data_IF_644281701711
#
_entry.id   IF_644281701711
#
_cell.length_a   1.000
_cell.length_b   1.000
_cell.length_c   1.000
_cell.angle_alpha   90.00
_cell.angle_beta   90.00
_cell.angle_gamma   90.00
#
_symmetry.space_group_name_H-M   'P 1'
#
loop_
_entity.id
_entity.type
_entity.pdbx_description
1 polymer ?
#
# COMPACT_ATOMS: atom_id res chain seq x y z
N UNK A 1 -2.95 1.79 10.54
CA UNK A 1 -4.25 1.75 9.89
C UNK A 1 -4.39 1.16 8.78
N UNK A 2 -5.00 -0.56 8.64
CA UNK A 2 -5.43 -0.53 7.50
C UNK A 2 -6.65 -0.97 7.28
N UNK A 3 -6.93 -0.76 6.09
CA UNK A 3 -8.21 -1.03 5.58
C UNK A 3 -8.09 -1.82 4.48
N UNK A 4 -9.26 -2.88 4.62
CA UNK A 4 -9.40 -4.40 3.21
C UNK A 4 -10.90 -4.17 2.98
N UNK A 5 -11.24 -3.89 1.69
CA UNK A 5 -12.09 -4.35 1.15
C UNK A 5 -12.02 -5.93 0.61
N UNK A 6 -12.54 -7.20 0.30
CA UNK A 6 -12.39 -8.58 0.23
C UNK A 6 -13.69 -8.83 -0.63
N UNK A 7 -13.15 -9.36 -1.75
CA UNK A 7 -14.16 -9.53 -2.67
C UNK A 7 -14.21 -11.29 -2.67
N UNK A 8 -14.34 -11.70 -3.69
CA UNK A 8 -14.77 -13.29 -3.90
C UNK A 8 -13.01 -14.16 -4.14
N UNK A 9 -12.83 -13.66 -5.05
CA UNK A 9 -10.73 -14.39 -5.14
C UNK A 9 -9.42 -12.73 -4.80
N UNK A 10 -10.27 -11.71 -4.93
CA UNK A 10 -9.25 -10.69 -4.42
C UNK A 10 -9.44 -9.97 -3.23
N UNK A 11 -8.69 -9.33 -3.05
CA UNK A 11 -8.54 -8.11 -1.86
C UNK A 11 -8.45 -6.77 -2.33
N UNK A 12 -8.72 -5.37 -2.03
CA UNK A 12 -7.63 -4.14 -2.24
C UNK A 12 -7.32 -3.96 -0.64
N UNK A 13 -5.81 -4.34 -0.26
CA UNK A 13 -5.72 -3.59 1.03
C UNK A 13 -5.13 -1.78 0.64
N UNK A 14 -5.40 -1.31 1.62
CA UNK A 14 -5.16 0.10 1.72
C UNK A 14 -4.38 1.00 3.19
N UNK A 15 -3.39 1.02 3.20
CA UNK A 15 -2.64 1.84 4.43
C UNK A 15 -2.21 2.74 4.26
N UNK A 16 -2.11 4.17 5.34
CA UNK A 16 -0.87 4.89 5.16
C UNK A 16 0.31 4.01 5.09
N UNK A 17 1.46 4.45 4.92
CA UNK A 17 2.59 4.41 4.57
C UNK A 17 4.07 5.24 4.62
N UNK A 18 4.61 4.76 5.29
CA UNK A 18 6.07 5.55 5.35
C UNK A 18 7.45 4.86 5.35
N UNK A 19 8.24 5.21 3.90
CA UNK A 19 9.00 4.45 3.78
C UNK A 19 10.71 5.64 3.95
N UNK A 20 11.31 4.59 4.75
CA UNK A 20 13.03 5.56 4.61
C UNK A 20 13.63 4.97 3.60
N UNK A 21 14.29 5.61 2.62
CA UNK A 21 15.24 5.31 1.16
C UNK A 21 16.52 4.57 2.11
N UNK A 22 16.88 3.68 1.83
CA UNK A 22 18.01 3.05 2.27
C UNK A 22 18.93 3.77 1.85
N UNK A 23 19.52 3.79 0.37
CA UNK A 23 20.72 4.53 0.12
C UNK A 23 20.49 6.00 0.71
N UNK A 24 19.30 7.32 0.49
CA UNK A 24 19.80 8.49 1.06
C UNK A 24 19.18 8.68 1.51
N UNK A 25 18.24 7.97 2.39
CA UNK A 25 18.21 8.98 4.25
C UNK A 25 16.42 9.59 3.45
N UNK A 26 16.28 9.53 1.91
CA UNK A 26 14.99 10.73 1.93
C UNK A 26 13.65 9.71 2.89
N UNK A 27 12.76 10.62 3.43
CA UNK A 27 11.62 10.10 3.64
C UNK A 27 10.39 10.27 2.66
N UNK A 28 9.37 9.22 2.68
CA UNK A 28 8.56 9.54 1.79
C UNK A 28 7.23 9.42 2.62
N UNK A 29 5.94 9.65 2.52
CA UNK A 29 5.21 9.12 2.64
C UNK A 29 3.65 8.68 2.01
N UNK A 30 2.39 8.54 2.19
CA UNK A 30 1.65 8.55 1.19
C UNK A 30 0.57 7.33 2.00
N UNK A 31 0.09 6.88 0.85
CA UNK A 31 -0.98 5.75 0.31
C UNK A 31 -0.65 4.39 -0.17
N UNK A 32 -0.30 3.15 0.56
CA UNK A 32 -0.25 2.30 -0.08
C UNK A 32 -1.69 1.57 -0.67
N UNK A 33 -1.81 1.16 -2.12
CA UNK A 33 -2.74 0.44 -2.18
C UNK A 33 -2.41 -1.17 -2.60
N UNK A 34 -2.70 -2.50 -2.15
CA UNK A 34 -1.86 -3.41 -3.10
C UNK A 34 -3.95 -4.17 -3.60
N UNK A 35 -3.73 -5.22 -4.07
CA UNK A 35 -4.36 -6.18 -4.87
C UNK A 35 -3.20 -7.00 -4.45
N UNK A 36 -4.12 -8.14 -3.79
CA UNK A 36 -4.06 -9.39 -3.42
C UNK A 36 -4.94 -10.33 -3.46
N UNK A 37 -4.50 -11.94 -4.06
CA UNK A 37 -5.41 -12.60 -4.07
C UNK A 37 -5.98 -13.44 -2.44
N UNK A 38 -7.01 -13.75 -2.11
CA UNK A 38 -7.74 -14.64 -1.65
C UNK A 38 -7.25 -15.88 -0.91
N UNK A 39 -6.63 -16.73 -0.38
CA UNK A 39 -6.36 -18.30 -0.50
C UNK A 39 -7.86 -18.87 0.67
N UNK A 40 -8.72 -19.26 -0.56
CA UNK A 40 -9.51 -20.66 -0.78
C UNK A 40 -9.29 -21.23 0.84
N UNK A 41 -10.26 -21.05 1.93
CA UNK A 41 -9.90 -21.74 3.25
C UNK A 41 -10.76 -23.05 3.51
N UNK A 42 -10.17 -23.99 4.00
CA UNK A 42 -11.23 -25.45 4.47
C UNK A 42 -11.98 -24.68 5.27
N UNK A 43 -13.33 -25.33 5.15
CA UNK A 43 -14.57 -25.04 6.44
C UNK A 43 -14.52 -25.31 7.79
N UNK A 44 -14.72 -24.44 8.79
CA UNK A 44 -14.21 -24.80 10.37
C UNK A 44 -15.35 -24.92 10.51
N UNK A 45 -15.89 -25.96 11.95
CA UNK A 45 -16.76 -26.22 12.52
C UNK A 45 -18.28 -26.09 12.10
N UNK A 46 -19.21 -25.87 12.37
CA UNK A 46 -20.03 -26.22 11.87
C UNK A 46 -20.94 -24.71 11.30
N UNK A 47 -22.36 -24.77 10.99
CA UNK A 47 -22.61 -24.00 9.88
C UNK A 47 -22.55 -22.29 10.36
N UNK A 48 -22.54 -22.35 11.48
CA UNK A 48 -22.31 -20.82 12.36
C UNK A 48 -20.86 -20.82 12.72
N UNK A 49 -19.88 -21.88 12.25
CA UNK A 49 -19.11 -20.98 12.96
C UNK A 49 -18.01 -20.10 12.24
N UNK A 50 -17.13 -18.99 12.66
CA UNK A 50 -16.64 -18.04 11.89
C UNK A 50 -15.54 -18.73 11.07
N UNK A 51 -15.38 -18.33 10.28
CA UNK A 51 -14.50 -18.90 9.11
C UNK A 51 -13.20 -18.17 8.69
N UNK A 52 -12.24 -18.39 8.46
CA UNK A 52 -10.43 -18.08 8.52
C UNK A 52 -11.02 -16.71 7.14
N UNK A 53 -10.46 -15.58 6.54
CA UNK A 53 -9.94 -15.11 5.53
C UNK A 53 -8.84 -14.88 5.70
N UNK A 54 -8.28 -15.29 4.45
CA UNK A 54 -6.43 -14.92 4.56
C UNK A 54 -6.35 -14.28 2.73
N UNK A 55 -5.84 -13.19 3.23
CA UNK A 55 -5.58 -12.31 2.09
C UNK A 55 -4.03 -12.00 2.11
N UNK A 56 -3.25 -12.71 1.03
CA UNK A 56 -1.57 -13.47 1.51
C UNK A 56 -0.96 -12.84 0.22
N UNK A 57 -1.05 -13.49 -1.08
CA UNK A 57 -0.10 -13.79 -2.41
C UNK A 57 -0.16 -11.87 -3.21
N UNK A 58 0.40 -10.95 -3.11
CA UNK A 58 0.61 -9.69 -3.65
C UNK A 58 -0.12 -10.19 -5.34
N UNK A 59 -0.64 -9.02 -6.21
CA UNK A 59 -0.52 -9.15 -7.80
C UNK A 59 -0.14 -7.92 -8.18
N UNK A 60 -0.79 -6.86 -7.57
CA UNK A 60 -0.14 -5.12 -7.71
C UNK A 60 -0.09 -4.30 -6.75
N UNK A 61 0.65 -3.56 -6.29
CA UNK A 61 0.60 -2.35 -5.73
C UNK A 61 0.74 -1.02 -6.48
N UNK A 62 0.21 0.19 -5.97
CA UNK A 62 0.79 1.59 -5.97
C UNK A 62 0.89 2.08 -4.74
N UNK A 63 1.83 3.18 -4.88
CA UNK A 63 2.65 3.69 -3.78
C UNK A 63 2.17 5.21 -4.35
N UNK A 64 1.46 5.82 -3.82
CA UNK A 64 0.65 7.15 -3.75
C UNK A 64 1.74 8.12 -2.69
N UNK A 65 2.63 8.28 -2.96
CA UNK A 65 3.64 9.31 -2.09
C UNK A 65 4.46 10.42 -2.79
N UNK A 66 4.15 11.13 -1.25
CA UNK A 66 5.01 12.52 -1.49
C UNK A 66 6.15 12.53 -0.56
N UNK A 67 6.79 13.22 -0.73
CA UNK A 67 8.35 12.97 -0.06
C UNK A 67 7.85 14.45 0.61
N UNK A 68 8.88 13.94 1.95
CA UNK A 68 8.72 14.92 3.29
C UNK A 68 9.39 15.99 3.00
N UNK A 69 10.52 16.35 2.10
CA UNK A 69 11.53 17.77 1.69
C UNK A 69 10.85 18.45 0.68
N UNK A 70 9.97 17.61 -0.58
CA UNK A 70 9.22 18.27 -1.46
C UNK A 70 7.66 19.17 -0.75
N UNK A 71 7.01 18.99 -2.24
CA UNK A 71 5.91 20.10 -2.17
C UNK A 71 5.02 18.85 -1.46
N UNK A 72 4.27 19.35 -0.74
CA UNK A 72 2.86 18.36 -0.80
C UNK A 72 1.95 18.06 -1.25
N UNK A 73 1.73 17.24 -1.73
CA UNK A 73 0.85 16.63 -2.80
C UNK A 73 1.29 16.58 -4.18
N UNK A 74 2.81 16.88 -4.58
CA UNK A 74 3.24 17.01 -5.35
C UNK A 74 3.26 15.23 -6.20
N UNK A 75 2.74 14.27 -5.64
CA UNK A 75 3.28 13.01 -5.73
C UNK A 75 4.60 12.82 -6.21
N UNK A 76 5.48 13.50 -5.98
CA UNK A 76 7.07 13.36 -6.63
C UNK A 76 7.71 11.66 -5.81
N UNK A 77 7.19 11.26 -5.48
CA UNK A 77 7.65 9.85 -5.19
C UNK A 77 6.55 8.58 -5.52
N UNK A 78 5.39 8.73 -6.27
CA UNK A 78 4.46 8.52 -6.65
C UNK A 78 4.72 7.04 -7.79
N UNK A 79 4.63 6.07 -7.24
CA UNK A 79 5.01 4.78 -7.81
C UNK A 79 3.69 3.54 -8.36
N UNK A 80 4.23 2.71 -9.00
CA UNK A 80 3.48 1.01 -9.13
C UNK A 80 4.14 0.21 -9.23
N UNK A 81 3.88 -0.82 -8.94
CA UNK A 81 4.76 -2.32 -9.29
C UNK A 81 3.37 -2.82 -9.75
N UNK A 82 3.36 -3.41 -11.02
CA UNK A 82 2.74 -3.88 -12.11
C UNK A 82 2.04 -5.62 -11.27
N UNK A 83 3.57 -5.95 -11.30
CA UNK A 83 3.41 -7.51 -10.94
C UNK A 83 4.48 -8.10 -9.61
N UNK A 84 4.79 -9.19 -9.13
CA UNK A 84 5.57 -9.79 -7.81
C UNK A 84 5.84 -10.82 -7.66
N UNK A 85 7.49 -10.72 -7.90
CA UNK A 85 8.41 -12.53 -8.05
C UNK A 85 8.07 -13.19 -6.15
N UNK A 86 6.94 -14.19 -6.06
CA UNK A 86 7.00 -13.71 -5.04
C UNK A 86 6.40 -13.34 -4.11
N UNK A 87 6.87 -12.69 -2.96
CA UNK A 87 6.32 -11.64 -2.21
C UNK A 87 7.15 -10.14 -2.86
N UNK A 88 8.05 -10.10 -3.42
CA UNK A 88 9.30 -9.19 -3.93
C UNK A 88 8.23 -8.08 -5.16
N UNK A 89 8.03 -7.09 -5.29
CA UNK A 89 7.55 -6.50 -6.41
C UNK A 89 9.13 -6.31 -7.31
N UNK A 90 8.50 -6.38 -8.25
CA UNK A 90 9.08 -5.70 -9.57
C UNK A 90 9.95 -3.85 -9.23
N UNK A 91 10.37 -3.55 -9.91
CA UNK A 91 11.24 -2.29 -10.02
C UNK A 91 9.93 -1.38 -9.99
N UNK A 92 9.85 0.22 -9.67
CA UNK A 92 9.00 0.86 -9.54
C UNK A 92 8.82 1.31 -10.82
N UNK A 93 7.44 1.88 -11.21
CA UNK A 93 7.19 2.02 -12.78
C UNK A 93 6.69 3.42 -12.35
N UNK A 94 7.00 4.46 -12.75
CA UNK A 94 6.27 5.95 -13.01
C UNK A 94 6.33 6.31 -14.25
N UNK A 95 5.01 6.53 -14.09
CA UNK A 95 4.08 7.33 -15.00
C UNK A 95 3.91 8.69 -14.72
N UNK A 96 3.90 9.25 -15.62
CA UNK A 96 3.29 10.97 -15.28
C UNK A 96 1.46 11.38 -14.85
N UNK A 97 1.02 10.13 -15.04
CA UNK A 97 -0.57 10.08 -14.48
C UNK A 97 -0.50 10.18 -13.13
N UNK A 98 0.03 9.24 -12.62
CA UNK A 98 0.38 8.41 -11.49
C UNK A 98 0.87 10.01 -10.52
N UNK A 99 1.34 10.93 -11.08
CA UNK A 99 1.80 11.99 -10.55
C UNK A 99 1.11 13.14 -10.23
N UNK A 100 0.69 12.88 -12.37
CA UNK A 100 -0.50 14.48 -12.06
C UNK A 100 -1.62 14.58 -11.41
N UNK A 101 -2.06 13.17 -11.80
CA UNK A 101 -3.27 12.81 -11.87
C UNK A 101 -3.94 11.47 -10.59
N UNK A 102 -3.23 11.32 -9.69
CA UNK A 102 -3.19 9.88 -8.72
C UNK A 102 -4.45 9.63 -8.44
N UNK A 103 -5.57 10.01 -8.28
CA UNK A 103 -6.74 9.66 -7.94
C UNK A 103 -7.73 9.48 -9.39
N UNK A 104 -7.82 9.75 -10.48
CA UNK A 104 -8.29 9.65 -11.60
C UNK A 104 -7.71 8.07 -11.96
N UNK A 105 -6.11 8.07 -11.41
CA UNK A 105 -5.72 7.15 -12.24
C UNK A 105 -5.78 5.90 -11.62
N UNK A 106 -5.84 6.02 -9.94
CA UNK A 106 -6.14 5.18 -9.26
C UNK A 106 -7.27 4.93 -9.34
N UNK A 107 -8.50 4.85 -9.46
CA UNK A 107 -10.09 4.84 -10.23
C UNK A 107 -10.08 4.34 -11.59
N UNK A 108 -8.86 4.54 -12.37
CA UNK A 108 -9.03 4.06 -13.75
C UNK A 108 -8.63 2.43 -13.51
N UNK A 109 -7.56 2.13 -12.58
CA UNK A 109 -6.54 1.03 -12.31
C UNK A 109 -8.66 -0.31 -11.85
N UNK A 110 -8.66 0.63 -11.32
CA UNK A 110 -10.09 -0.55 -10.09
C UNK A 110 -10.94 -0.65 -10.77
N UNK A 111 -11.12 0.22 -11.87
CA UNK A 111 -12.28 -0.23 -13.17
C UNK A 111 -12.45 -1.34 -14.24
N UNK A 112 -11.21 -1.81 -14.24
CA UNK A 112 -10.78 -2.88 -14.78
C UNK A 112 -9.54 -3.94 -13.66
N UNK A 113 -9.94 -4.64 -12.87
CA UNK A 113 -9.43 -5.54 -11.75
C UNK A 113 -8.65 -6.77 -12.62
N UNK A 114 -9.70 -7.11 -13.63
CA UNK A 114 -9.21 -8.02 -14.30
C UNK A 114 -7.93 -7.83 -15.40
N UNK A 115 -8.05 -6.27 -16.28
CA UNK A 115 -6.46 -6.60 -16.66
C UNK A 115 -5.86 -6.26 -15.51
N UNK A 116 -5.83 -5.64 -14.41
CA UNK A 116 -4.60 -5.33 -13.82
C UNK A 116 -4.25 -6.25 -13.22
N UNK A 117 -4.80 -7.34 -12.61
CA UNK A 117 -4.48 -8.95 -12.86
C UNK A 117 -3.66 -9.60 -13.34
N UNK A 118 -4.41 -9.55 -14.80
CA UNK A 118 -3.67 -10.37 -15.51
C UNK A 118 -2.26 -9.58 -16.44
N UNK A 119 -2.08 -8.20 -15.86
CA UNK A 119 -1.34 -7.67 -16.44
C UNK A 119 -0.06 -8.27 -15.01
N UNK A 120 -0.33 -8.67 -14.29
CA UNK A 120 0.34 -9.16 -12.95
C UNK A 120 0.96 -10.84 -13.32
N UNK A 121 0.68 -11.09 -14.37
CA UNK A 121 0.61 -12.31 -14.92
C UNK A 121 -0.70 -13.63 -13.66
N UNK A 122 -2.00 -13.17 -13.24
CA UNK A 122 -2.49 -14.01 -12.83
C UNK A 122 -3.92 -13.79 -13.35
N UNK A 123 -4.54 -14.96 -13.57
CA UNK A 123 -5.68 -15.23 -14.19
C UNK A 123 -6.91 -15.33 -12.81
N UNK A 124 -7.88 -14.51 -13.03
CA UNK A 124 -8.95 -15.10 -12.35
C UNK A 124 -9.89 -15.84 -12.60
N UNK A 125 -10.61 -16.63 -11.75
CA UNK A 125 -11.33 -17.83 -12.25
C UNK A 125 -12.73 -17.25 -12.67
N UNK A 126 -13.06 -16.01 -12.25
CA UNK A 126 -14.08 -15.41 -12.58
C UNK A 126 -14.14 -13.83 -13.02
N UNK A 127 -13.14 -13.12 -13.50
CA UNK A 127 -12.85 -11.94 -13.69
C UNK A 127 -14.05 -11.22 -13.90
N UNK A 128 -14.88 -11.58 -14.11
CA UNK A 128 -16.20 -10.51 -14.51
C UNK A 128 -17.09 -10.21 -13.00
N UNK A 129 -17.26 -10.87 -11.84
CA UNK A 129 -17.68 -10.85 -10.88
C UNK A 129 -16.52 -9.97 -9.62
N UNK A 130 -15.36 -10.14 -10.37
CA UNK A 130 -14.65 -9.36 -8.89
C UNK A 130 -14.34 -8.06 -10.08
N UNK A 131 -14.57 -7.61 -11.00
CA UNK A 131 -13.99 -6.00 -11.97
C UNK A 131 -15.61 -5.54 -11.63
N UNK A 132 -16.87 -6.62 -11.25
CA UNK A 132 -17.99 -5.15 -11.82
C UNK A 132 -18.09 -5.01 -9.70
N UNK A 133 -17.66 -5.57 -8.74
CA UNK A 133 -18.16 -5.66 -7.61
C UNK A 133 -17.04 -4.38 -7.28
N UNK A 134 -15.32 -4.83 -7.59
CA UNK A 134 -14.73 -3.26 -7.62
C UNK A 134 -14.84 -2.43 -8.28
N UNK A 135 -15.21 -2.10 -9.36
CA UNK A 135 -16.35 -1.13 -10.07
C UNK A 135 -16.97 -0.42 -8.84
N UNK A 136 -18.39 -0.99 -8.47
CA UNK A 136 -19.24 -0.19 -7.96
C UNK A 136 -18.26 0.18 -6.63
N UNK A 137 -17.12 -0.20 -6.01
CA UNK A 137 -16.91 0.19 -4.78
C UNK A 137 -15.52 1.41 -5.05
N UNK A 138 -14.99 1.75 -6.76
CA UNK A 138 -13.91 2.19 -6.62
C UNK A 138 -14.03 3.67 -6.13
N UNK A 139 -15.14 4.74 -6.26
CA UNK A 139 -15.65 5.42 -5.85
C UNK A 139 -14.79 5.48 -4.04
N UNK A 140 -15.30 4.72 -3.10
CA UNK A 140 -15.20 4.63 -2.26
C UNK A 140 -13.69 4.30 -1.87
N UNK A 141 -13.03 3.02 -2.22
CA UNK A 141 -11.70 2.80 -2.01
C UNK A 141 -10.91 4.15 -2.25
N UNK A 142 -11.28 4.61 -3.60
CA UNK A 142 -10.34 5.55 -3.68
C UNK A 142 -10.63 7.13 -2.57
N UNK A 143 -11.32 6.82 -1.82
CA UNK A 143 -11.96 8.08 -0.49
C UNK A 143 -11.26 7.51 0.46
N UNK A 144 -11.29 6.46 0.83
CA UNK A 144 -10.41 5.32 1.51
C UNK A 144 -8.91 5.78 1.30
N UNK A 145 -8.60 5.52 0.18
CA UNK A 145 -7.27 6.66 -0.22
C UNK A 145 -6.50 7.73 0.49
N UNK A 146 -7.42 8.41 -0.26
CA UNK A 146 -7.23 10.03 -0.33
C UNK A 146 -7.25 10.18 1.30
N UNK A 147 -7.82 9.01 2.05
CA UNK A 147 -8.16 9.72 3.78
C UNK A 147 -6.58 9.23 4.31
N UNK A 148 -6.04 8.41 3.44
CA UNK A 148 -4.55 8.27 4.28
C UNK A 148 -3.23 8.66 3.23
N UNK A 149 -3.74 9.75 2.31
CA UNK A 149 -2.74 10.37 1.65
C UNK A 149 -2.00 10.64 2.71
N UNK A 150 -0.39 11.25 1.71
CA UNK A 150 0.75 12.11 2.90
C UNK A 150 0.31 13.09 3.24
N UNK A 151 -0.68 14.18 2.63
CA UNK A 151 -0.53 15.84 2.67
C UNK A 151 -2.08 15.60 4.55
N UNK A 152 -2.70 14.30 4.48
CA UNK A 152 -3.41 14.00 5.65
C UNK A 152 -2.80 13.75 6.85
N UNK A 153 -1.17 13.37 6.78
CA UNK A 153 -0.14 13.04 8.09
C UNK A 153 0.53 14.46 7.88
N UNK A 154 -0.33 15.42 9.21
CA UNK A 154 0.62 16.87 9.55
C UNK A 154 1.69 16.39 10.23
N UNK A 155 2.05 15.21 10.92
CA UNK A 155 3.31 15.24 12.23
C UNK A 155 3.57 13.73 11.68
N UNK A 156 5.08 13.90 12.88
CA UNK A 156 5.38 12.57 12.62
C UNK A 156 5.19 11.15 13.83
N UNK A 157 4.18 11.98 14.75
CA UNK A 157 3.33 11.53 15.57
C UNK A 157 2.13 10.69 15.03
N UNK A 158 1.68 11.43 14.32
CA UNK A 158 0.19 11.13 13.22
C UNK A 158 0.92 9.83 12.50
N UNK A 159 1.91 10.25 11.74
CA UNK A 159 2.39 9.17 10.66
C UNK A 159 2.47 7.73 11.07
N UNK A 160 3.26 8.09 12.49
CA UNK A 160 4.06 7.08 13.15
C UNK A 160 2.26 6.40 13.77
N UNK A 161 1.67 7.42 14.29
CA UNK A 161 0.14 6.60 14.88
C UNK A 161 -0.56 5.77 13.79
N UNK A 162 -0.42 6.27 12.22
CA UNK A 162 -0.72 5.38 11.06
C UNK A 162 -0.13 4.30 10.67
N UNK A 163 0.98 3.92 11.13
CA UNK A 163 1.47 3.08 10.60
C UNK A 163 2.11 1.90 11.57
N UNK A 164 1.32 1.86 12.79
CA UNK A 164 1.86 1.26 14.08
C UNK A 164 1.81 -0.30 12.97
N UNK A 165 1.06 -0.54 12.58
CA UNK A 165 0.85 -2.11 11.95
C UNK A 165 1.97 -2.50 10.96
N UNK A 166 2.67 -1.30 10.23
CA UNK A 166 3.88 -1.01 9.17
C UNK A 166 5.12 -1.05 10.28
N UNK A 167 4.93 -0.57 11.26
CA UNK A 167 6.18 -0.47 12.01
C UNK A 167 7.31 -1.06 12.14
N UNK A 168 7.25 -2.51 11.99
CA UNK A 168 8.72 -3.49 12.34
C UNK A 168 9.41 -3.34 10.66
N UNK A 169 8.71 -2.89 9.29
CA UNK A 169 9.28 -2.56 8.32
C UNK A 169 9.89 -1.23 8.50
N UNK A 170 9.33 -0.03 9.16
CA UNK A 170 9.83 1.40 9.20
C UNK A 170 11.24 1.01 9.77
N UNK A 171 11.61 -0.04 11.05
CA UNK A 171 12.34 -0.38 11.91
C UNK A 171 13.35 -0.94 11.11
N UNK A 172 12.99 -1.62 10.14
CA UNK A 172 13.84 -2.76 9.21
C UNK A 172 14.77 -1.50 7.94
N UNK A 173 13.80 -0.95 7.79
CA UNK A 173 14.46 0.77 7.23
C UNK A 173 15.52 1.02 8.11
N UNK A 174 15.01 1.54 9.36
CA UNK A 174 16.16 2.42 9.57
C UNK A 174 16.94 2.14 10.57
N UNK A 175 17.58 0.55 10.26
CA UNK A 175 18.47 0.01 10.91
C UNK A 175 19.59 -0.72 9.64
N UNK A 176 18.61 -0.79 8.02
CA UNK A 176 19.52 -0.71 7.15
C UNK A 176 19.73 0.42 6.10
N UNK A 177 19.92 1.61 6.66
CA UNK A 177 20.46 2.72 6.46
C UNK A 177 22.20 2.89 5.85
N UNK A 178 22.66 3.18 4.66
CA UNK A 178 23.29 3.28 4.06
C UNK A 178 24.65 4.55 4.28
N UNK A 179 23.44 5.63 4.50
CA UNK A 179 23.80 6.88 5.56
C UNK A 179 23.12 7.26 6.41
N UNK A 180 23.13 6.87 7.72
CA UNK A 180 22.24 6.99 8.46
C UNK A 180 22.66 8.61 9.02
N UNK A 181 23.65 9.29 8.82
CA UNK A 181 23.79 10.68 9.15
C UNK A 181 23.13 11.80 8.42
N UNK A 182 22.35 11.33 7.09
CA UNK A 182 21.62 12.14 6.56
C UNK A 182 19.77 12.13 6.60
N UNK A 183 19.89 11.10 7.75
CA UNK A 183 18.56 10.76 8.43
C UNK A 183 17.77 12.17 9.03
N UNK A 184 16.44 12.44 8.42
CA UNK A 184 15.91 13.87 9.74
C UNK A 184 15.38 12.66 11.14
N UNK A 185 16.01 12.93 11.92
CA UNK A 185 15.69 12.22 13.16
C UNK A 185 14.65 12.00 13.42
N UNK A 186 14.37 14.12 13.76
CA UNK A 186 13.41 14.42 14.36
C UNK A 186 12.02 14.11 13.52
N UNK A 187 11.81 13.92 12.27
CA UNK A 187 10.71 12.95 11.79
C UNK A 187 10.71 11.44 11.94
N UNK A 188 11.68 11.02 12.19
CA UNK A 188 11.54 9.62 12.67
C UNK A 188 11.20 8.91 14.14
N UNK A 189 11.58 10.43 14.68
CA UNK A 189 11.61 10.22 16.22
C UNK A 189 10.97 9.33 16.84
N UNK A 190 8.91 8.95 16.55
CA UNK A 190 8.93 8.11 17.50
C UNK A 190 8.52 6.65 16.86
N UNK A 191 9.49 6.39 15.68
CA UNK A 191 9.57 5.01 15.51
C UNK A 191 10.85 4.66 16.20
N UNK A 192 12.34 5.66 16.39
CA UNK A 192 13.37 5.17 17.29
C UNK A 192 13.14 4.87 18.56
N UNK A 193 11.92 5.96 19.19
CA UNK A 193 11.44 5.80 20.76
C UNK A 193 11.13 3.96 21.29
N UNK A 194 10.25 3.41 19.83
CA UNK A 194 10.05 2.14 20.00
C UNK A 194 10.56 0.95 19.46
N UNK A 195 11.39 1.53 18.62
CA UNK A 195 12.00 0.39 18.57
C UNK A 195 12.62 -1.24 19.55
N UNK A 196 12.39 -2.11 19.43
CA UNK A 196 12.56 -3.00 20.14
C UNK A 196 14.34 -3.24 20.72
N UNK A 197 14.47 -3.27 21.41
CA UNK A 197 16.34 -3.62 22.12
C UNK A 197 16.69 -4.27 21.08
N UNK A 198 17.61 -4.06 20.41
CA UNK A 198 18.33 -5.12 19.93
C UNK A 198 19.03 -6.29 20.36
#
# INVERSE_FOLDING_TARGET
MLHAFVYNETAILIRHWFEVSLKDSHLEHGVRLELRLREPQPLRGSESAAQRIAVDRPVWRADLFDRLDGVPGAFDAAHYHPRFDGDEPCARNWADEVKATPWEWLHGQLSDIAAVAEAGGVSLSDPAADTEQIRADAAEIVAVARSRAGMQCGSARQCYAWTQDAAPMVHFMLSGLEQPDLLDRERVSPWLETQPAA
#
